data_IF_610172113908
#
_entry.id   IF_610172113908
#
_cell.length_a   1.000
_cell.length_b   1.000
_cell.length_c   1.000
_cell.angle_alpha   90.00
_cell.angle_beta   90.00
_cell.angle_gamma   90.00
#
_symmetry.space_group_name_H-M   'P 1'
#
loop_
_entity.id
_entity.type
_entity.pdbx_description
1 polymer ?
#
# COMPACT_ATOMS: atom_id res chain seq x y z
N UNK A 1 -24.85 2.47 21.52
CA UNK A 1 -23.43 1.96 21.15
C UNK A 1 -22.60 3.21 20.63
N UNK A 2 -21.32 3.30 20.60
CA UNK A 2 -20.80 4.60 20.57
C UNK A 2 -20.09 4.80 19.35
N UNK A 3 -20.75 5.65 18.39
CA UNK A 3 -20.26 6.09 17.36
C UNK A 3 -18.67 6.07 17.17
N UNK A 4 -18.29 5.14 16.48
CA UNK A 4 -17.22 4.86 16.40
C UNK A 4 -16.36 5.77 14.50
N UNK A 5 -16.63 7.22 14.96
CA UNK A 5 -16.29 7.65 14.12
C UNK A 5 -15.21 7.82 13.23
N UNK A 6 -15.52 7.62 11.56
CA UNK A 6 -14.57 7.29 10.43
C UNK A 6 -13.58 7.86 10.49
N UNK A 7 -12.12 7.64 10.90
CA UNK A 7 -11.10 7.78 10.88
C UNK A 7 -10.26 7.56 9.55
N UNK A 8 -10.18 8.48 8.30
CA UNK A 8 -10.44 8.51 7.38
C UNK A 8 -8.44 8.33 7.12
N UNK A 9 -7.80 8.58 7.99
CA UNK A 9 -6.57 8.43 7.97
C UNK A 9 -5.89 7.18 8.59
N UNK A 10 -6.45 6.58 9.51
CA UNK A 10 -6.44 5.36 9.98
C UNK A 10 -6.69 4.43 8.92
N UNK A 11 -7.78 4.59 8.04
CA UNK A 11 -8.79 3.59 7.06
C UNK A 11 -7.42 3.81 5.50
N UNK A 12 -7.17 4.76 5.64
CA UNK A 12 -5.72 5.13 4.28
C UNK A 12 -4.64 4.11 4.57
N UNK A 13 -4.09 4.59 6.18
CA UNK A 13 -3.11 3.45 6.53
C UNK A 13 -3.02 2.08 6.40
N UNK A 14 -4.18 2.03 7.08
CA UNK A 14 -4.70 0.48 7.03
C UNK A 14 -4.73 -0.51 5.43
N UNK A 15 -4.96 0.50 4.49
CA UNK A 15 -5.03 0.02 3.15
C UNK A 15 -3.52 -0.08 2.61
N UNK A 16 -3.20 0.87 3.08
CA UNK A 16 -1.17 0.99 2.29
C UNK A 16 -0.65 -0.16 3.17
N UNK A 17 -0.91 -0.68 4.47
CA UNK A 17 -0.49 -2.05 5.14
C UNK A 17 -1.28 -3.24 4.42
N UNK A 18 -2.13 -3.28 3.68
CA UNK A 18 -3.11 -4.62 3.13
C UNK A 18 -2.29 -4.45 1.68
N UNK A 19 -1.78 -3.66 1.32
CA UNK A 19 -0.94 -3.61 -0.15
C UNK A 19 0.34 -4.37 0.06
N UNK A 20 0.94 -3.62 1.33
CA UNK A 20 2.12 -4.56 1.89
C UNK A 20 2.14 -6.05 1.82
N UNK A 21 1.21 -6.14 3.07
CA UNK A 21 0.77 -7.58 3.20
C UNK A 21 0.62 -8.34 2.31
N UNK A 22 -0.31 -7.67 1.38
CA UNK A 22 -0.52 -8.83 -0.50
C UNK A 22 0.34 -8.93 -1.23
N UNK A 23 1.22 -8.53 -1.15
CA UNK A 23 2.82 -8.36 -1.95
C UNK A 23 3.19 -9.54 -1.51
N UNK A 24 3.45 -9.46 -0.24
CA UNK A 24 3.97 -10.71 0.72
C UNK A 24 3.71 -12.08 0.29
N UNK A 25 1.96 -12.30 0.24
CA UNK A 25 1.27 -13.53 -0.21
C UNK A 25 1.50 -13.86 -1.11
N UNK A 26 1.27 -12.83 -2.20
CA UNK A 26 1.05 -13.07 -3.86
C UNK A 26 2.03 -13.27 -4.14
N UNK A 27 3.46 -12.82 -4.07
CA UNK A 27 4.76 -13.53 -4.26
C UNK A 27 5.12 -14.64 -3.71
N UNK A 28 4.56 -15.37 -2.83
CA UNK A 28 4.76 -16.36 -1.87
C UNK A 28 4.01 -17.58 -2.90
N UNK A 29 2.79 -17.19 -2.97
CA UNK A 29 2.20 -18.09 -3.95
C UNK A 29 2.09 -18.01 -5.28
N UNK A 30 2.61 -17.39 -6.14
CA UNK A 30 3.17 -17.37 -7.27
C UNK A 30 4.62 -17.82 -7.12
N UNK A 31 5.69 -17.88 -6.24
CA UNK A 31 6.90 -18.71 -6.50
C UNK A 31 6.35 -20.35 -6.31
N UNK A 32 5.26 -20.67 -5.49
CA UNK A 32 5.13 -21.87 -4.82
C UNK A 32 4.69 -22.87 -5.90
N UNK A 33 4.10 -22.06 -7.12
CA UNK A 33 3.48 -22.82 -8.70
C UNK A 33 4.74 -22.45 -9.51
N UNK A 34 5.73 -22.00 -9.12
CA UNK A 34 6.82 -21.85 -10.07
C UNK A 34 6.58 -20.62 -11.16
N UNK A 35 5.71 -19.45 -10.50
CA UNK A 35 5.33 -19.02 -12.01
C UNK A 35 6.08 -17.86 -11.96
N UNK A 36 6.34 -17.76 -14.06
CA UNK A 36 8.20 -16.78 -13.83
C UNK A 36 7.24 -15.11 -13.72
N UNK A 37 6.95 -14.72 -12.49
CA UNK A 37 6.55 -13.51 -12.50
C UNK A 37 6.76 -13.05 -10.66
N UNK A 38 7.33 -12.09 -10.70
CA UNK A 38 8.34 -11.27 -9.86
C UNK A 38 7.32 -10.08 -8.98
N UNK A 39 7.10 -9.66 -7.92
CA UNK A 39 5.74 -9.08 -7.31
C UNK A 39 6.41 -8.25 -6.20
N UNK A 40 6.74 -6.75 -6.31
CA UNK A 40 7.19 -5.69 -5.03
C UNK A 40 6.43 -4.73 -5.06
N UNK A 41 6.79 -4.32 -3.69
CA UNK A 41 6.13 -3.20 -3.37
C UNK A 41 6.78 -1.77 -3.34
N UNK A 42 5.89 -0.79 -3.75
CA UNK A 42 7.06 0.53 -3.66
C UNK A 42 6.69 1.71 -2.64
N UNK A 43 7.43 2.24 -2.37
CA UNK A 43 6.72 3.41 -1.60
C UNK A 43 7.71 4.80 -2.36
N UNK A 44 6.46 5.69 -3.04
CA UNK A 44 7.00 6.90 -3.97
C UNK A 44 7.50 7.95 -3.13
N UNK A 45 7.59 7.82 -1.43
CA UNK A 45 8.02 8.89 -0.68
C UNK A 45 6.96 9.53 -0.56
N UNK A 46 7.01 10.95 0.06
CA UNK A 46 5.90 12.00 0.72
C UNK A 46 5.87 12.60 -0.71
N UNK A 47 4.58 13.16 -1.60
CA UNK A 47 4.78 13.59 -2.70
C UNK A 47 3.16 14.25 -2.04
N UNK A 48 3.00 15.48 -2.33
CA UNK A 48 1.96 16.24 -2.89
C UNK A 48 1.25 15.95 -4.08
N UNK A 49 0.36 15.13 -3.38
CA UNK A 49 -0.66 14.11 -4.15
C UNK A 49 -2.44 14.97 -4.22
N UNK A 50 -3.39 14.74 -5.04
CA UNK A 50 -4.62 15.19 -4.62
C UNK A 50 -5.27 13.91 -4.06
N UNK A 51 -4.49 13.60 -2.99
CA UNK A 51 -4.92 12.57 -1.71
C UNK A 51 -5.38 13.57 -0.58
N UNK A 52 -4.87 15.06 -0.25
CA UNK A 52 -5.36 15.64 0.62
C UNK A 52 -6.66 16.63 0.05
N UNK A 53 -7.44 16.15 -1.05
CA UNK A 53 -7.89 17.79 -1.39
C UNK A 53 -9.27 17.82 -0.21
N UNK A 54 -9.61 16.51 0.17
CA UNK A 54 -10.69 16.97 1.26
C UNK A 54 -10.37 17.52 2.39
N UNK A 55 -8.96 17.71 2.52
CA UNK A 55 -8.24 18.15 3.73
C UNK A 55 -7.86 19.80 3.17
N UNK A 56 -8.33 20.23 2.45
CA UNK A 56 -7.54 21.73 1.84
C UNK A 56 -8.29 22.25 2.88
N UNK A 57 -7.33 23.25 3.34
CA UNK A 57 -6.84 24.23 4.61
C UNK A 57 -5.96 24.55 5.24
N UNK A 58 -5.95 26.05 5.77
CA UNK A 58 -4.94 26.88 6.02
C UNK A 58 -3.65 25.54 6.86
N UNK A 59 -4.08 25.15 8.03
CA UNK A 59 -3.09 24.14 8.58
C UNK A 59 -2.42 23.51 7.64
N UNK A 60 -3.50 22.86 6.65
CA UNK A 60 -2.52 21.67 5.71
C UNK A 60 -1.44 22.19 4.99
N UNK A 61 -2.14 23.41 4.70
CA UNK A 61 -1.01 24.37 3.74
C UNK A 61 0.43 24.83 4.57
N UNK A 62 0.40 25.01 5.95
CA UNK A 62 1.02 24.88 6.76
C UNK A 62 1.91 24.37 6.81
N UNK A 63 1.45 23.01 6.78
CA UNK A 63 2.33 21.47 7.13
C UNK A 63 2.77 21.02 5.92
N UNK A 64 2.29 21.53 4.76
CA UNK A 64 2.93 21.38 3.63
C UNK A 64 3.75 22.64 3.13
N UNK A 65 3.56 23.46 3.79
CA UNK A 65 4.54 24.68 3.33
C UNK A 65 6.15 24.18 3.85
N UNK A 66 6.01 23.95 5.49
CA UNK A 66 6.97 23.35 6.52
C UNK A 66 7.20 21.71 6.12
N UNK A 67 6.58 21.91 5.24
CA UNK A 67 7.67 20.36 4.99
C UNK A 67 8.16 20.03 3.54
N UNK A 68 7.49 21.13 2.61
CA UNK A 68 7.98 21.60 1.27
C UNK A 68 9.20 20.74 0.41
N UNK A 69 10.82 21.26 1.47
CA UNK A 69 11.67 20.17 1.87
C UNK A 69 11.80 18.69 1.61
N UNK A 70 10.63 17.97 2.21
CA UNK A 70 10.34 16.40 2.08
C UNK A 70 9.68 16.21 1.01
N UNK A 71 8.75 17.22 -0.37
CA UNK A 71 7.68 16.67 -0.81
C UNK A 71 8.93 16.28 -1.91
N UNK A 72 8.55 15.38 -2.52
CA UNK A 72 9.04 14.94 -3.66
C UNK A 72 8.47 15.03 -4.90
N UNK A 73 9.56 15.53 -6.13
CA UNK A 73 8.87 15.87 -7.42
C UNK A 73 8.39 14.55 -8.02
N UNK A 74 7.44 14.84 -9.07
CA UNK A 74 6.57 13.62 -9.75
C UNK A 74 7.68 12.70 -10.44
N UNK A 75 8.33 12.81 -10.67
CA UNK A 75 9.98 12.42 -11.34
C UNK A 75 10.61 11.67 -10.27
N UNK A 76 11.12 12.28 -9.09
CA UNK A 76 11.46 11.29 -7.93
C UNK A 76 10.52 10.75 -7.29
N UNK A 77 8.93 11.01 -7.24
CA UNK A 77 8.28 9.63 -6.63
C UNK A 77 8.12 9.04 -7.83
N UNK A 78 7.90 8.39 -8.87
CA UNK A 78 8.02 7.86 -10.12
C UNK A 78 9.34 7.37 -10.47
N UNK A 79 10.62 7.48 -9.82
CA UNK A 79 12.01 6.42 -9.93
C UNK A 79 11.89 5.28 -9.24
N UNK A 80 11.27 5.29 -7.86
CA UNK A 80 11.30 3.62 -7.44
C UNK A 80 10.26 2.82 -8.59
N UNK A 81 9.11 3.12 -8.84
CA UNK A 81 8.62 2.65 -9.36
C UNK A 81 9.05 2.09 -10.51
N UNK A 82 9.53 2.99 -11.48
CA UNK A 82 10.27 3.08 -12.76
C UNK A 82 11.47 1.49 -12.43
N UNK A 83 12.20 2.10 -11.23
CA UNK A 83 13.33 1.16 -11.12
C UNK A 83 13.22 0.03 -10.98
N UNK A 84 12.05 -0.60 -9.86
CA UNK A 84 11.48 -1.59 -9.54
C UNK A 84 10.82 -2.38 -10.58
N UNK A 85 10.46 -1.81 -11.72
CA UNK A 85 9.55 -2.53 -12.47
C UNK A 85 10.54 -2.94 -13.60
N UNK A 86 11.46 -2.03 -14.15
CA UNK A 86 12.50 -1.91 -15.84
C UNK A 86 13.61 -2.58 -15.26
N UNK A 87 14.43 -2.67 -13.87
CA UNK A 87 15.85 -2.59 -13.60
C UNK A 87 16.20 -4.05 -13.85
N UNK A 88 17.30 -4.17 -14.81
CA UNK A 88 17.78 -5.46 -14.97
C UNK A 88 18.32 -6.19 -13.58
N UNK A 89 18.92 -5.28 -12.79
CA UNK A 89 19.52 -6.32 -11.75
C UNK A 89 18.05 -6.32 -10.63
N UNK A 90 16.87 -6.68 -10.91
CA UNK A 90 15.57 -7.04 -10.04
C UNK A 90 14.94 -7.86 -11.07
N UNK A 91 15.38 -8.67 -12.06
CA UNK A 91 15.25 -9.93 -12.15
C UNK A 91 15.49 -10.95 -11.34
N UNK A 92 13.96 -11.94 -11.14
CA UNK A 92 14.13 -12.71 -10.04
C UNK A 92 14.19 -12.09 -8.86
N UNK A 93 13.87 -11.02 -8.77
CA UNK A 93 13.61 -10.37 -7.36
C UNK A 93 12.43 -10.05 -6.88
N UNK A 94 11.85 -10.98 -5.70
CA UNK A 94 10.02 -10.61 -5.36
C UNK A 94 9.99 -10.50 -3.82
N UNK A 95 8.70 -9.83 -3.42
CA UNK A 95 8.52 -10.01 -2.46
C UNK A 95 9.00 -9.17 -1.68
N UNK A 96 9.83 -7.99 -2.26
CA UNK A 96 10.40 -7.05 -1.67
C UNK A 96 9.60 -6.05 -1.40
N UNK A 97 10.26 -5.08 -0.38
CA UNK A 97 9.52 -3.42 -0.31
C UNK A 97 10.69 -2.45 -0.55
N UNK A 98 10.32 -1.74 -1.65
CA UNK A 98 11.75 -0.22 -2.25
C UNK A 98 10.99 0.76 -1.35
N UNK A 99 12.43 1.61 -1.25
CA UNK A 99 12.13 2.87 -0.84
C UNK A 99 13.06 3.62 -1.45
N UNK A 100 13.19 4.63 -2.66
CA UNK A 100 14.07 5.79 -2.56
C UNK A 100 15.12 4.69 -3.89
N UNK A 101 14.67 3.91 -4.48
CA UNK A 101 15.70 2.98 -5.25
C UNK A 101 16.34 1.79 -4.62
N UNK A 102 15.63 1.53 -3.04
CA UNK A 102 16.55 0.91 -2.31
C UNK A 102 15.71 -0.19 -1.90
N UNK A 103 16.43 -1.21 -1.83
CA UNK A 103 15.58 -2.61 -1.09
C UNK A 103 15.47 -1.92 0.48
N UNK A 104 14.50 -2.27 1.31
CA UNK A 104 14.36 -1.92 2.86
C UNK A 104 13.41 -2.78 3.16
N UNK A 105 12.81 -2.64 4.44
CA UNK A 105 11.71 -3.46 5.14
C UNK A 105 10.78 -2.89 5.67
N UNK A 106 9.72 -3.40 5.40
CA UNK A 106 8.27 -2.38 5.93
C UNK A 106 8.37 -2.46 7.28
N UNK A 107 7.15 -1.80 7.86
CA UNK A 107 7.08 -1.72 9.30
C UNK A 107 6.87 -3.14 9.98
N UNK A 108 6.93 -2.80 11.18
CA UNK A 108 6.71 -4.82 11.67
C UNK A 108 5.55 -5.63 11.37
N UNK A 109 4.59 -4.77 11.31
CA UNK A 109 3.24 -5.28 10.88
C UNK A 109 3.09 -5.71 9.44
N UNK A 110 3.88 -4.94 8.62
CA UNK A 110 3.92 -4.88 7.12
C UNK A 110 5.12 -6.29 6.55
N UNK A 111 5.69 -6.65 7.72
CA UNK A 111 6.55 -7.68 7.94
C UNK A 111 5.89 -8.92 8.30
N UNK A 112 4.82 -8.95 8.71
CA UNK A 112 4.19 -10.25 9.45
C UNK A 112 3.38 -11.40 7.98
N UNK A 113 4.51 -12.39 8.25
CA UNK A 113 3.99 -13.85 7.70
C UNK A 113 2.24 -13.84 7.86
N UNK A 114 1.87 -13.85 9.25
CA UNK A 114 0.74 -14.75 9.42
C UNK A 114 -0.32 -13.57 8.77
N UNK A 115 -0.30 -11.99 9.40
CA UNK A 115 -0.96 -11.34 8.96
C UNK A 115 -1.57 -11.10 7.15
N UNK A 116 -0.40 -11.30 6.47
CA UNK A 116 -0.53 -11.40 5.15
C UNK A 116 -1.34 -12.68 4.54
N UNK A 117 -1.26 -13.89 5.45
CA UNK A 117 -2.22 -14.89 5.28
C UNK A 117 -3.84 -14.90 5.59
N UNK A 118 -3.44 -14.03 6.29
CA UNK A 118 -5.41 -13.95 7.45
C UNK A 118 -6.08 -12.88 6.40
N UNK A 119 -4.99 -11.40 5.83
CA UNK A 119 -5.83 -10.53 5.65
C UNK A 119 -5.74 -10.70 3.83
N UNK A 120 -4.95 -12.10 3.59
CA UNK A 120 -5.41 -12.44 2.00
C UNK A 120 -6.52 -13.29 1.70
N UNK A 121 -7.19 -14.25 3.22
CA UNK A 121 -8.30 -15.25 3.51
C UNK A 121 -9.90 -14.22 3.29
N UNK A 122 -9.48 -13.49 4.35
CA UNK A 122 -10.64 -12.04 4.12
C UNK A 122 -10.48 -11.65 2.91
N UNK A 123 -9.70 -11.31 2.14
CA UNK A 123 -9.69 -10.79 0.74
C UNK A 123 -10.90 -11.13 0.03
N UNK A 124 -10.23 -12.96 0.03
CA UNK A 124 -11.58 -13.93 -0.74
C UNK A 124 -12.58 -13.79 -0.77
N UNK A 125 -12.56 -13.96 1.09
CA UNK A 125 -14.22 -13.85 0.98
C UNK A 125 -15.06 -12.28 0.90
N UNK A 126 -14.48 -11.45 1.21
CA UNK A 126 -14.71 -10.13 0.80
C UNK A 126 -14.58 -9.50 -0.76
N UNK A 127 -14.48 -10.46 -1.48
CA UNK A 127 -14.39 -10.50 -3.25
C UNK A 127 -15.36 -11.44 -3.92
N UNK A 128 -15.25 -12.26 -3.11
CA UNK A 128 -16.34 -13.58 -4.17
C UNK A 128 -17.67 -13.44 -3.37
N UNK A 129 -18.22 -13.15 -2.18
CA UNK A 129 -19.15 -13.03 -1.98
C UNK A 129 -19.73 -11.00 -2.37
N UNK A 130 -21.00 -11.93 -3.29
CA UNK A 130 -21.69 -10.04 -3.75
C UNK A 130 -21.70 -9.50 -2.71
N UNK A 131 -21.57 -8.02 -2.74
CA UNK A 131 -21.73 -7.19 -1.88
C UNK A 131 -23.09 -6.67 -1.43
N UNK A 132 -23.92 -6.75 -2.14
CA UNK A 132 -25.41 -6.35 -2.55
C UNK A 132 -25.97 -7.25 -1.22
N UNK A 133 -25.42 -8.07 -0.46
CA UNK A 133 -26.37 -8.63 0.84
C UNK A 133 -26.20 -8.54 2.31
N UNK A 134 -24.70 -7.61 2.15
CA UNK A 134 -23.72 -7.59 3.40
C UNK A 134 -24.14 -6.20 3.89
N UNK A 135 -25.05 -5.21 3.51
CA UNK A 135 -25.44 -4.15 3.75
C UNK A 135 -26.99 -3.55 3.32
N UNK A 136 -27.88 -4.22 3.39
CA UNK A 136 -29.25 -3.90 3.72
C UNK A 136 -29.45 -4.59 5.19
N UNK A 137 -29.90 -3.34 5.95
CA UNK A 137 -30.38 -3.14 7.74
C UNK A 137 -31.65 -3.58 7.00
N UNK A 138 -32.41 -3.62 6.38
CA UNK A 138 -33.93 -4.30 6.43
C UNK A 138 -34.50 -4.98 5.75
N UNK A 139 -33.84 -6.33 5.66
CA UNK A 139 -34.34 -7.73 5.55
C UNK A 139 -35.07 -8.34 6.73
#
# INVERSE_FOLDING_TARGET
>A
MSDNQFDATRAYALSKLANVLHTKELSSRLQKIGANVTVNCVHPGVVKTRLTRDREGLLTDLVFFLTSKLLKTVPQAAATTCYVATNPRLVNVSGKYFTDCNETTPSGLGSNSSEATKLWAASEILVTQHPKAAFDPFN
#
